data_IF_199239486523
#
_entry.id   IF_199239486523
#
_cell.length_a   1.000
_cell.length_b   1.000
_cell.length_c   1.000
_cell.angle_alpha   90.00
_cell.angle_beta   90.00
_cell.angle_gamma   90.00
#
_symmetry.space_group_name_H-M   'P 1'
#
loop_
_entity.id
_entity.type
_entity.pdbx_description
1 polymer ?
#
# COMPACT_ATOMS: atom_id res chain seq x y z
N UNK A 1 -11.24 -6.46 -13.77
CA UNK A 1 -9.81 -5.97 -13.61
C UNK A 1 -10.01 -3.95 -13.46
N UNK A 2 -9.79 -4.01 -11.81
CA UNK A 2 -9.67 -2.90 -11.63
C UNK A 2 -8.23 -1.90 -11.76
N UNK A 3 -8.44 -1.34 -13.22
CA UNK A 3 -7.03 -0.20 -13.72
C UNK A 3 -6.80 0.69 -12.67
N UNK A 4 -5.55 0.41 -11.61
CA UNK A 4 -5.65 1.69 -10.88
C UNK A 4 -5.44 2.92 -11.78
N UNK A 5 -6.28 3.99 -11.24
CA UNK A 5 -6.02 5.11 -12.29
C UNK A 5 -5.55 6.34 -12.24
N UNK A 6 -4.84 5.89 -10.71
CA UNK A 6 -3.76 7.16 -10.09
C UNK A 6 -2.52 6.83 -10.06
N UNK A 7 -1.50 7.09 -9.88
CA UNK A 7 -0.06 6.89 -9.50
C UNK A 7 0.37 7.61 -8.47
N UNK A 8 1.82 7.72 -8.58
CA UNK A 8 2.39 8.06 -6.74
C UNK A 8 2.47 9.32 -6.98
N UNK A 9 1.89 10.20 -5.87
CA UNK A 9 2.28 9.14 -4.31
C UNK A 9 0.46 8.86 -3.73
N UNK A 10 -0.42 9.00 -4.94
CA UNK A 10 -1.57 8.40 -4.25
C UNK A 10 -1.68 6.66 -4.49
N UNK A 11 -0.61 6.38 -5.32
CA UNK A 11 -0.75 4.61 -5.26
C UNK A 11 0.46 4.48 -5.60
N UNK A 12 0.86 3.24 -5.27
CA UNK A 12 2.02 2.48 -5.36
C UNK A 12 2.11 1.09 -5.58
N UNK A 13 2.76 0.63 -6.51
CA UNK A 13 2.60 -0.90 -7.23
C UNK A 13 3.81 -1.81 -6.42
N UNK A 14 3.09 -3.00 -5.68
CA UNK A 14 4.05 -3.45 -5.31
C UNK A 14 4.87 -4.34 -5.85
N UNK A 15 6.05 -4.36 -5.77
CA UNK A 15 6.51 -5.72 -5.96
C UNK A 15 6.53 -6.78 -5.76
N UNK A 16 5.83 -7.55 -6.94
CA UNK A 16 5.27 -9.06 -6.36
C UNK A 16 6.70 -9.80 -5.39
N UNK A 17 6.90 -10.40 -4.15
CA UNK A 17 7.22 -11.47 -3.62
C UNK A 17 6.10 -12.30 -3.18
N UNK A 18 5.17 -12.40 -2.42
CA UNK A 18 4.34 -13.58 -2.30
C UNK A 18 2.34 -12.86 -2.45
N UNK A 19 2.32 -12.63 -2.99
CA UNK A 19 0.52 -11.98 -3.30
C UNK A 19 0.16 -12.77 -4.79
N UNK A 20 -0.65 -13.16 -4.33
CA UNK A 20 -1.46 -14.07 -5.27
C UNK A 20 -2.12 -13.50 -6.98
N UNK A 21 -1.87 -12.39 -6.84
CA UNK A 21 -2.56 -11.45 -7.87
C UNK A 21 -1.41 -9.80 -8.16
N UNK A 22 -1.77 -9.27 -8.82
CA UNK A 22 -0.66 -7.78 -9.14
C UNK A 22 -1.80 -6.69 -8.38
N UNK A 23 -0.93 -6.25 -7.08
CA UNK A 23 -1.73 -5.26 -6.10
C UNK A 23 -0.77 -3.73 -5.75
N UNK A 24 -1.82 -3.36 -5.43
CA UNK A 24 -1.79 -1.86 -5.29
C UNK A 24 -1.95 -1.07 -4.02
N UNK A 25 -0.90 -0.94 -3.39
CA UNK A 25 -1.20 0.33 -2.15
C UNK A 25 -1.72 1.26 -2.63
N UNK A 26 -3.16 1.54 -1.51
CA UNK A 26 -3.87 3.15 -1.95
C UNK A 26 -3.21 3.76 -0.36
N UNK A 27 -2.14 4.51 -0.93
CA UNK A 27 -1.22 5.27 0.11
C UNK A 27 -2.51 6.87 0.28
N UNK A 28 -3.22 7.16 -0.41
CA UNK A 28 -4.35 8.24 0.36
C UNK A 28 -5.60 7.45 0.97
N UNK A 29 -5.94 6.42 1.23
CA UNK A 29 -6.96 5.60 1.84
C UNK A 29 -6.79 4.95 2.96
N UNK A 30 -6.71 5.75 4.24
CA UNK A 30 -6.30 5.17 5.56
C UNK A 30 -7.43 4.80 6.39
N UNK A 31 -7.53 3.98 7.14
CA UNK A 31 -8.47 3.06 7.86
C UNK A 31 -8.10 2.65 9.08
N UNK A 32 -9.26 3.04 10.32
CA UNK A 32 -8.92 2.59 11.19
C UNK A 32 -9.64 1.31 11.37
N UNK A 33 -8.89 0.06 11.31
CA UNK A 33 -9.44 -1.20 11.50
C UNK A 33 -9.82 -1.87 13.25
N UNK A 34 -10.61 -2.66 14.13
CA UNK A 34 -10.26 -3.71 15.30
C UNK A 34 -9.28 -4.21 14.73
N UNK A 35 -8.50 -4.68 15.47
CA UNK A 35 -7.43 -6.25 15.41
C UNK A 35 -7.88 -7.09 14.93
N UNK A 36 -9.75 -7.27 15.74
CA UNK A 36 -10.39 -8.90 15.34
C UNK A 36 -10.85 -8.74 13.71
N UNK A 37 -10.68 -7.30 13.01
CA UNK A 37 -10.92 -7.86 11.80
C UNK A 37 -10.14 -8.32 10.84
N UNK A 38 -8.94 -8.03 11.11
CA UNK A 38 -7.47 -8.38 10.37
C UNK A 38 -6.69 -9.98 10.73
N UNK A 39 -7.23 -9.96 9.43
CA UNK A 39 -6.73 -11.30 9.11
C UNK A 39 -5.42 -12.03 9.41
N UNK A 40 -5.08 -13.16 8.72
CA UNK A 40 -3.56 -13.94 8.65
C UNK A 40 -3.01 -13.12 7.75
N UNK A 41 -1.59 -12.91 8.11
CA UNK A 41 -0.22 -12.62 7.30
C UNK A 41 -0.60 -13.16 5.82
N UNK A 42 -0.87 -12.30 4.80
CA UNK A 42 -0.40 -12.71 3.14
C UNK A 42 1.03 -12.50 2.96
N UNK A 43 1.64 -11.88 3.38
CA UNK A 43 3.04 -11.64 2.71
C UNK A 43 4.04 -10.35 3.58
N UNK A 44 4.94 -10.13 3.29
CA UNK A 44 5.77 -8.74 3.63
C UNK A 44 6.45 -8.02 2.73
N UNK A 45 6.50 -6.63 3.06
CA UNK A 45 6.93 -5.90 2.28
C UNK A 45 8.61 -5.94 2.50
N UNK A 46 9.40 -5.55 1.52
CA UNK A 46 10.88 -5.12 1.60
C UNK A 46 10.68 -3.75 2.52
N UNK A 47 11.26 -2.81 3.02
CA UNK A 47 11.96 -1.64 3.91
C UNK A 47 12.15 -1.13 3.07
N UNK A 48 12.84 -1.04 1.68
CA UNK A 48 12.53 -0.16 0.64
C UNK A 48 11.06 0.58 0.20
N UNK A 49 10.24 -0.52 -0.36
CA UNK A 49 8.90 -0.06 -0.54
C UNK A 49 7.97 0.30 0.21
N UNK A 50 8.18 -0.34 1.84
CA UNK A 50 7.54 -0.04 2.88
C UNK A 50 7.64 2.09 2.50
N UNK A 51 9.57 2.52 3.09
CA UNK A 51 10.07 3.79 2.64
C UNK A 51 9.31 4.50 1.63
N UNK A 52 9.15 4.34 0.60
CA UNK A 52 8.57 4.85 -0.36
C UNK A 52 7.29 5.26 -0.52
N UNK A 53 6.22 3.82 0.13
CA UNK A 53 5.02 4.11 0.42
C UNK A 53 4.88 5.54 2.01
N UNK A 54 6.06 5.63 2.35
CA UNK A 54 5.82 6.40 4.00
C UNK A 54 6.23 7.84 3.37
N UNK A 55 6.77 7.85 2.17
CA UNK A 55 7.39 9.26 1.06
C UNK A 55 6.37 9.72 0.67
N UNK A 56 5.14 8.51 -0.09
CA UNK A 56 4.36 9.22 -0.69
C UNK A 56 3.10 9.79 0.72
N UNK A 57 3.18 8.80 1.92
CA UNK A 57 1.85 9.49 2.86
C UNK A 57 2.16 11.11 2.96
N UNK A 58 3.98 10.96 3.40
CA UNK A 58 4.28 12.33 3.87
C UNK A 58 4.36 13.42 2.75
N UNK A 59 3.98 13.26 1.47
CA UNK A 59 3.76 13.94 0.14
C UNK A 59 2.41 14.53 0.64
N UNK A 60 0.89 13.69 0.67
CA UNK A 60 -0.13 13.86 0.47
C UNK A 60 -0.88 14.47 1.25
N UNK A 61 0.30 14.58 2.76
CA UNK A 61 0.07 14.92 4.09
C UNK A 61 0.93 17.07 4.47
N UNK A 62 1.87 17.10 3.04
CA UNK A 62 2.47 17.84 3.55
C UNK A 62 3.71 18.49 4.47
N UNK A 63 4.25 16.88 4.84
CA UNK A 63 5.15 16.62 5.87
C UNK A 63 6.21 16.48 5.60
#
# INVERSE_FOLDING_TARGET
MSYQRAGYPLTFELESTDLPKKSWVKISQFRTLSTERIGSKLGQLQPEELNHIINGLNEIIGN
#
